data_IF_544003750139
#
_entry.id   IF_544003750139
#
_cell.length_a   1.000
_cell.length_b   1.000
_cell.length_c   1.000
_cell.angle_alpha   90.00
_cell.angle_beta   90.00
_cell.angle_gamma   90.00
#
_symmetry.space_group_name_H-M   'P 1'
#
loop_
_entity.id
_entity.type
_entity.pdbx_description
1 polymer ?
#
# COMPACT_ATOMS: atom_id res chain seq x y z
N UNK A 1 2.30 -2.51 -7.25
CA UNK A 1 1.70 -1.40 -6.34
C UNK A 1 2.78 -1.07 -5.19
N UNK A 2 2.64 -0.07 -4.77
CA UNK A 2 3.15 -0.03 -3.16
C UNK A 2 2.72 0.96 -2.51
N UNK A 3 1.95 0.58 -0.80
CA UNK A 3 1.78 2.00 -0.11
C UNK A 3 2.92 1.78 1.12
N UNK A 4 2.69 3.45 1.71
CA UNK A 4 4.09 3.86 2.79
C UNK A 4 2.52 3.97 3.80
N UNK A 5 2.76 3.05 4.53
CA UNK A 5 2.25 3.07 6.08
C UNK A 5 2.57 3.59 7.18
N UNK A 6 1.87 4.87 7.93
CA UNK A 6 2.23 4.94 9.49
C UNK A 6 2.09 3.67 10.41
N UNK A 7 3.55 2.78 10.74
CA UNK A 7 3.50 2.05 11.80
C UNK A 7 2.78 1.42 12.98
N UNK A 8 1.88 2.62 13.21
CA UNK A 8 0.69 2.77 14.29
C UNK A 8 -0.42 2.19 13.53
N UNK A 9 -0.84 2.22 12.07
CA UNK A 9 -1.94 2.10 11.70
C UNK A 9 -1.86 1.01 10.55
N UNK A 10 -0.85 0.33 10.43
CA UNK A 10 -0.44 -1.25 10.01
C UNK A 10 -1.28 -2.13 9.95
N UNK A 11 -1.61 -2.35 10.58
CA UNK A 11 -2.64 -3.74 10.99
C UNK A 11 -4.40 -3.44 10.77
N UNK A 12 -4.54 -2.25 10.59
CA UNK A 12 -5.44 -1.38 10.29
C UNK A 12 -5.90 -1.78 8.55
N UNK A 13 -4.53 -1.65 8.12
CA UNK A 13 -4.22 -1.47 6.64
C UNK A 13 -4.39 -2.66 5.88
N UNK A 14 -3.36 -3.40 6.85
CA UNK A 14 -3.40 -4.82 6.12
C UNK A 14 -5.19 -5.58 6.54
N UNK A 15 -5.78 -5.05 7.09
CA UNK A 15 -7.07 -5.63 7.36
C UNK A 15 -8.06 -4.89 6.14
N UNK A 16 -7.65 -3.81 6.02
CA UNK A 16 -8.80 -3.31 4.84
C UNK A 16 -8.72 -4.00 3.43
N UNK A 17 -7.15 -4.04 3.55
CA UNK A 17 -6.52 -4.54 2.13
C UNK A 17 -7.23 -6.00 2.02
N UNK A 18 -7.36 -7.31 3.44
CA UNK A 18 -7.53 -8.19 3.02
C UNK A 18 -9.19 -8.38 2.58
N UNK A 19 -10.28 -7.82 3.99
CA UNK A 19 -11.19 -7.67 3.11
C UNK A 19 -11.80 -6.83 1.81
N UNK A 20 -10.68 -6.00 1.11
CA UNK A 20 -10.94 -6.01 -0.31
C UNK A 20 -10.27 -6.73 -1.04
N UNK A 21 -10.52 -8.57 -0.57
CA UNK A 21 -10.06 -9.57 -0.88
C UNK A 21 -8.43 -9.78 -1.68
N UNK A 22 -7.65 -8.21 -0.94
CA UNK A 22 -5.87 -8.41 -1.77
C UNK A 22 -5.05 -8.45 -0.70
N UNK A 23 -4.20 -9.37 -1.24
CA UNK A 23 -2.94 -9.70 0.08
C UNK A 23 -1.96 -8.82 -0.29
N UNK A 24 -0.95 -8.58 0.15
CA UNK A 24 0.40 -8.46 -0.11
C UNK A 24 1.53 -9.50 -0.17
N UNK A 25 1.89 -9.13 -0.97
CA UNK A 25 3.20 -9.65 -1.24
C UNK A 25 4.48 -9.96 -0.40
N UNK A 26 4.51 -8.79 -0.37
CA UNK A 26 5.90 -8.07 0.83
C UNK A 26 5.87 -7.24 1.76
N UNK A 27 5.91 -7.07 2.85
CA UNK A 27 5.72 -6.06 3.87
C UNK A 27 6.74 -5.76 4.60
N UNK A 28 7.64 -4.30 4.89
CA UNK A 28 8.50 -4.15 5.32
C UNK A 28 8.63 -3.38 6.13
N UNK A 29 9.33 -3.39 7.39
CA UNK A 29 9.09 -2.43 8.06
C UNK A 29 10.54 -1.15 7.89
N UNK A 30 10.42 -0.12 7.83
CA UNK A 30 11.06 0.82 7.49
C UNK A 30 11.87 1.78 9.20
N UNK A 31 11.74 1.32 10.10
CA UNK A 31 11.98 1.99 11.66
C UNK A 31 12.78 3.51 10.96
N UNK A 32 13.98 3.53 10.35
CA UNK A 32 14.77 4.89 10.23
C UNK A 32 13.53 5.91 9.31
N UNK A 33 12.93 5.34 8.70
CA UNK A 33 11.72 6.38 7.57
C UNK A 33 10.41 6.36 8.44
N UNK A 34 10.71 5.89 9.44
CA UNK A 34 9.16 5.76 10.52
C UNK A 34 8.10 5.49 9.39
N UNK A 35 8.33 4.48 8.49
CA UNK A 35 7.05 3.86 7.56
C UNK A 35 6.74 2.33 7.48
N UNK A 36 6.17 1.80 7.44
CA UNK A 36 6.25 0.35 6.77
C UNK A 36 5.61 0.29 5.52
N UNK A 37 6.54 0.13 4.28
CA UNK A 37 5.98 -1.01 2.83
C UNK A 37 5.33 -1.94 2.47
N UNK A 38 4.30 -1.87 2.09
CA UNK A 38 3.48 -3.10 1.46
C UNK A 38 3.70 -3.28 0.16
N UNK A 39 3.97 -4.07 -0.39
CA UNK A 39 4.09 -4.06 -1.93
C UNK A 39 3.34 -5.18 -2.33
N UNK A 40 2.86 -5.16 -3.27
CA UNK A 40 1.67 -5.79 -4.60
C UNK A 40 2.42 -6.13 -5.54
N UNK A 41 2.96 -7.02 -6.39
CA UNK A 41 3.52 -6.85 -7.70
C UNK A 41 2.67 -7.76 -8.80
N UNK A 42 1.99 -8.65 -8.29
CA UNK A 42 1.02 -9.20 -9.27
C UNK A 42 -0.18 -9.02 -9.40
N UNK A 43 -1.15 -7.63 -9.43
CA UNK A 43 -2.02 -7.14 -9.77
C UNK A 43 -2.78 -6.79 -10.57
N UNK A 44 -4.10 -7.95 -10.77
CA UNK A 44 -4.82 -7.13 -12.08
C UNK A 44 -5.37 -5.81 -11.87
N UNK A 45 -5.99 -5.51 -12.98
CA UNK A 45 -6.07 -3.69 -13.12
C UNK A 45 -7.56 -3.80 -12.06
N UNK A 46 -8.05 -4.64 -11.55
CA UNK A 46 -9.40 -4.61 -11.07
C UNK A 46 -8.99 -4.75 -9.52
N UNK A 47 -7.92 -5.84 -9.06
CA UNK A 47 -7.31 -5.53 -7.98
C UNK A 47 -6.72 -4.20 -7.35
N UNK A 48 -6.19 -3.67 -7.95
CA UNK A 48 -5.72 -2.00 -8.46
C UNK A 48 -6.83 -1.48 -7.75
N UNK A 49 -7.77 -1.51 -8.33
CA UNK A 49 -9.27 -0.93 -7.79
C UNK A 49 -9.42 -1.08 -6.87
N UNK A 50 -9.56 -1.99 -6.72
CA UNK A 50 -10.35 -2.10 -5.14
C UNK A 50 -9.24 -2.05 -4.05
N UNK A 51 -7.79 -1.90 -3.94
CA UNK A 51 -7.17 -1.47 -3.04
C UNK A 51 -7.34 0.02 -3.06
N UNK A 52 -7.03 0.64 -4.15
CA UNK A 52 -7.19 2.49 -4.16
C UNK A 52 -8.26 2.37 -3.81
N UNK A 53 -9.86 1.92 -3.84
CA UNK A 53 -11.13 2.36 -3.38
C UNK A 53 -11.02 1.30 -1.57
N UNK A 54 -10.26 0.95 -1.10
CA UNK A 54 -10.02 0.50 0.32
C UNK A 54 -9.33 1.23 1.04
N UNK A 55 -7.98 2.00 0.45
CA UNK A 55 -6.84 2.57 1.01
C UNK A 55 -7.68 3.85 2.07
N UNK A 56 -7.48 3.61 3.32
CA UNK A 56 -8.32 5.24 4.08
C UNK A 56 -6.60 6.12 3.75
N UNK A 57 -6.18 7.46 3.25
CA UNK A 57 -5.23 7.81 3.38
C UNK A 57 -4.66 8.30 4.61
N UNK A 58 -5.51 8.48 5.21
CA UNK A 58 -4.63 8.76 6.87
C UNK A 58 -3.80 7.70 7.34
N UNK A 59 -3.75 6.42 6.50
CA UNK A 59 -2.75 5.69 7.34
C UNK A 59 -1.20 6.27 6.10
N UNK A 60 -1.47 6.48 5.56
CA UNK A 60 -0.07 7.28 4.43
C UNK A 60 0.63 7.56 5.45
N UNK A 61 2.10 6.97 5.56
CA UNK A 61 3.03 7.95 6.16
C UNK A 61 3.86 9.12 5.19
N UNK A 62 3.58 8.86 3.69
CA UNK A 62 3.56 10.15 3.10
C UNK A 62 2.37 10.55 2.01
N UNK A 63 1.65 11.87 2.34
CA UNK A 63 1.10 12.77 1.65
C UNK A 63 1.36 12.81 0.37
N UNK A 64 1.14 11.52 -0.91
CA UNK A 64 1.40 11.84 -1.51
C UNK A 64 1.14 10.42 -2.30
N UNK A 65 0.21 9.92 -3.62
CA UNK A 65 0.60 9.01 -4.53
C UNK A 65 1.97 8.90 -5.18
N UNK A 66 2.70 7.62 -4.91
CA UNK A 66 3.89 7.30 -5.49
C UNK A 66 3.38 6.47 -6.42
N UNK A 67 2.78 7.31 -7.81
CA UNK A 67 2.93 6.11 -8.77
C UNK A 67 4.45 5.66 -8.91
N UNK A 68 4.90 4.54 -9.64
CA UNK A 68 6.11 4.02 -9.75
C UNK A 68 6.57 5.06 -10.91
N UNK A 69 7.90 4.85 -11.35
CA UNK A 69 8.15 5.64 -12.24
C UNK A 69 7.37 6.08 -13.92
N UNK A 70 7.47 7.44 -14.06
CA UNK A 70 6.47 7.98 -15.20
C UNK A 70 7.17 7.58 -16.53
N UNK A 71 6.54 6.36 -17.16
CA UNK A 71 6.81 5.57 -18.41
C UNK A 71 8.50 5.17 -18.41
N UNK A 72 8.34 4.06 -18.89
CA UNK A 72 9.55 3.71 -19.69
C UNK A 72 8.63 3.49 -21.01
N UNK A 73 9.52 3.78 -22.55
CA UNK A 73 9.05 3.45 -23.45
C UNK A 73 8.81 1.95 -23.94
#
# INVERSE_FOLDING_TARGET
>A
MRFRIKPECIDAALADFRDAGVEPDRIEARPEEGEVAVEFHRLTYDDAAKLVRAFNPEYSAIIGVIGGPPFED
#
